data_IF_257018972833
#
_entry.id   IF_257018972833
#
_cell.length_a   1.000
_cell.length_b   1.000
_cell.length_c   1.000
_cell.angle_alpha   90.00
_cell.angle_beta   90.00
_cell.angle_gamma   90.00
#
_symmetry.space_group_name_H-M   'P 1'
#
loop_
_entity.id
_entity.type
_entity.pdbx_description
1 polymer ?
#
# COMPACT_ATOMS: atom_id res chain seq x y z
N UNK A 1 -21.43 -9.03 -3.61
CA UNK A 1 -21.26 -9.11 -2.59
C UNK A 1 -20.16 -9.34 -2.07
N UNK A 2 -19.44 -10.16 -1.77
CA UNK A 2 -18.28 -10.38 -0.69
C UNK A 2 -17.01 -10.45 -1.46
N UNK A 3 -16.79 -10.66 -2.55
CA UNK A 3 -15.58 -10.61 -3.72
C UNK A 3 -15.56 -8.84 -3.37
N UNK A 4 -16.78 -8.10 -3.96
CA UNK A 4 -16.61 -6.59 -4.10
C UNK A 4 -16.05 -5.97 -2.79
N UNK A 5 -16.57 -6.45 -1.55
CA UNK A 5 -16.17 -5.54 -0.08
C UNK A 5 -15.00 -6.21 0.48
N UNK A 6 -14.07 -7.39 -0.04
CA UNK A 6 -12.88 -7.84 -0.01
C UNK A 6 -11.45 -7.08 -1.21
N UNK A 7 -12.81 -6.40 -2.44
CA UNK A 7 -11.40 -5.74 -3.07
C UNK A 7 -11.44 -4.29 -2.26
N UNK A 8 -12.77 -3.32 -2.18
CA UNK A 8 -13.08 -2.17 -1.55
C UNK A 8 -12.09 -2.14 -0.01
N UNK A 9 -11.79 -3.36 0.69
CA UNK A 9 -11.29 -3.40 1.82
C UNK A 9 -9.58 -3.28 1.14
N UNK A 10 -8.89 -4.18 0.31
CA UNK A 10 -7.86 -4.55 -0.06
C UNK A 10 -7.05 -2.83 -0.14
N UNK A 11 -8.10 -2.04 -1.24
CA UNK A 11 -7.90 -1.04 -2.05
C UNK A 11 -7.84 0.09 -0.02
N UNK A 12 -8.52 0.04 0.90
CA UNK A 12 -8.75 1.19 1.41
C UNK A 12 -7.45 0.94 2.54
N UNK A 13 -7.01 -0.72 2.83
CA UNK A 13 -5.88 -0.57 3.72
C UNK A 13 -4.39 -0.41 2.61
N UNK A 14 -4.44 -0.53 1.80
CA UNK A 14 -2.89 -0.38 1.02
C UNK A 14 -3.03 1.20 0.18
N UNK A 15 -3.98 1.85 -0.03
CA UNK A 15 -3.96 3.62 -0.32
C UNK A 15 -4.24 4.52 0.62
N UNK A 16 -4.68 3.89 1.38
CA UNK A 16 -5.52 5.15 2.87
C UNK A 16 -5.29 5.01 4.02
N UNK A 17 -5.15 3.36 4.38
CA UNK A 17 -5.14 3.33 5.98
C UNK A 17 -3.71 4.10 6.37
N UNK A 18 -3.57 4.55 7.27
CA UNK A 18 -2.27 5.12 8.07
C UNK A 18 -2.03 4.18 8.82
N UNK A 19 -0.63 3.75 8.79
CA UNK A 19 0.17 3.10 9.91
C UNK A 19 1.02 2.96 10.80
N UNK A 20 1.24 2.68 11.78
CA UNK A 20 1.98 3.53 12.85
C UNK A 20 3.26 2.65 12.76
N UNK A 21 3.48 1.35 12.35
CA UNK A 21 5.06 0.69 11.87
C UNK A 21 5.64 1.56 10.85
N UNK A 22 4.77 2.10 10.01
CA UNK A 22 5.31 2.98 8.71
C UNK A 22 5.26 4.27 8.81
N UNK A 23 5.21 4.60 10.25
CA UNK A 23 5.43 6.38 10.67
C UNK A 23 3.94 7.30 10.08
N UNK A 24 2.54 6.50 10.19
CA UNK A 24 1.40 7.02 9.82
C UNK A 24 1.17 7.09 7.95
N UNK A 25 2.14 6.60 7.46
CA UNK A 25 1.57 6.44 5.85
C UNK A 25 1.43 5.24 5.70
N UNK A 26 0.74 5.25 4.68
CA UNK A 26 -0.19 3.81 3.61
C UNK A 26 1.35 3.24 3.53
N UNK A 27 0.57 2.03 3.23
CA UNK A 27 1.35 0.54 2.85
C UNK A 27 2.18 0.80 1.06
N UNK A 28 1.03 1.15 0.71
CA UNK A 28 1.49 1.83 -0.77
C UNK A 28 2.56 2.90 -1.09
N UNK A 29 2.53 3.81 -0.49
CA UNK A 29 3.32 5.21 -0.27
C UNK A 29 4.39 4.62 0.31
N UNK A 30 4.56 3.85 1.16
CA UNK A 30 6.29 2.81 2.08
C UNK A 30 6.51 2.33 0.59
N UNK A 31 5.95 2.00 0.21
CA UNK A 31 6.63 0.69 -0.89
C UNK A 31 6.95 1.22 -1.79
N UNK A 32 6.18 2.07 -2.64
CA UNK A 32 6.81 3.10 -3.75
C UNK A 32 7.73 4.26 -3.86
N UNK A 33 8.44 4.50 -1.73
CA UNK A 33 9.24 5.57 -1.76
C UNK A 33 10.79 4.48 -1.69
N UNK A 34 10.34 2.97 -1.09
CA UNK A 34 11.28 2.19 -0.75
C UNK A 34 11.62 1.24 -1.99
N UNK A 35 11.04 1.42 -3.41
CA UNK A 35 11.30 0.92 -4.46
C UNK A 35 12.68 0.67 -4.86
N UNK A 36 13.77 -0.55 -4.78
CA UNK A 36 15.10 -0.30 -5.47
C UNK A 36 14.65 0.17 -7.24
N UNK A 37 15.65 1.33 -6.93
CA UNK A 37 15.66 1.80 -8.41
C UNK A 37 16.46 0.41 -9.52
N UNK A 38 15.87 -0.36 -10.48
CA UNK A 38 15.94 -1.18 -10.80
C UNK A 38 17.50 -0.88 -11.84
N UNK A 39 18.61 -1.18 -11.65
CA UNK A 39 19.45 -0.31 -12.55
C UNK A 39 19.43 -1.21 -13.64
N UNK A 40 19.71 -0.52 -14.89
CA UNK A 40 19.69 -0.52 -16.55
C UNK A 40 20.25 -1.46 -16.56
N UNK A 41 20.46 -2.63 -17.21
CA UNK A 41 21.42 -4.13 -17.78
C UNK A 41 21.79 -3.52 -18.97
#
# INVERSE_FOLDING_TARGET
EARKSIGDYVTLYNQRRPHSSLDGIPPDTFYYQHLPQKMAA
#
